data_IF_754438089989
#
_entry.id   IF_754438089989
#
_cell.length_a   1.000
_cell.length_b   1.000
_cell.length_c   1.000
_cell.angle_alpha   90.00
_cell.angle_beta   90.00
_cell.angle_gamma   90.00
#
_symmetry.space_group_name_H-M   'P 1'
#
loop_
_entity.id
_entity.type
_entity.pdbx_description
1 polymer ?
#
# COMPACT_ATOMS: atom_id res chain seq x y z
N UNK A 1 25.21 9.74 0.04
CA UNK A 1 24.22 8.47 -0.85
C UNK A 1 23.19 9.15 -0.53
N UNK A 2 22.40 9.95 -0.75
CA UNK A 2 21.44 10.42 -0.52
C UNK A 2 20.08 9.32 -1.05
N UNK A 3 19.93 8.56 -0.21
CA UNK A 3 18.60 7.81 -0.27
C UNK A 3 17.31 8.48 -0.82
N UNK A 4 16.72 8.48 -1.68
CA UNK A 4 15.34 9.50 -2.09
C UNK A 4 14.75 8.21 -1.51
N UNK A 5 14.28 8.07 -0.14
CA UNK A 5 13.47 7.91 0.17
C UNK A 5 11.92 8.36 -0.51
N UNK A 6 10.99 7.36 -0.73
CA UNK A 6 9.47 7.90 -0.81
C UNK A 6 8.78 8.71 -0.52
N UNK A 7 8.56 9.97 0.28
CA UNK A 7 7.82 10.99 1.14
C UNK A 7 6.50 10.59 0.62
N UNK A 8 5.82 10.03 1.73
CA UNK A 8 4.20 9.97 1.49
C UNK A 8 3.66 11.25 1.47
N UNK A 9 2.59 11.86 1.10
CA UNK A 9 2.05 12.91 1.60
C UNK A 9 1.44 12.92 2.81
N UNK A 10 1.40 14.36 3.38
CA UNK A 10 0.58 14.04 4.87
C UNK A 10 -1.09 14.19 5.00
N UNK A 11 -1.46 13.75 4.01
CA UNK A 11 -2.95 13.85 3.70
C UNK A 11 -3.07 12.10 2.82
N UNK A 12 -2.39 10.93 3.22
CA UNK A 12 -2.88 9.79 2.76
C UNK A 12 -4.26 9.61 3.87
N UNK A 13 -5.64 9.74 3.12
CA UNK A 13 -7.02 9.22 3.92
C UNK A 13 -6.84 7.63 4.58
N UNK A 14 -7.13 7.41 5.51
CA UNK A 14 -7.41 6.08 6.17
C UNK A 14 -7.32 5.06 5.33
N UNK A 15 -8.11 5.48 4.04
CA UNK A 15 -8.28 4.71 2.77
C UNK A 15 -6.84 3.88 2.37
N UNK A 16 -5.44 4.50 2.18
CA UNK A 16 -4.33 4.32 1.72
C UNK A 16 -3.71 3.39 2.85
N UNK A 17 -4.23 3.59 3.91
CA UNK A 17 -3.14 2.30 5.52
C UNK A 17 -4.47 0.65 5.05
N UNK A 18 -5.61 1.12 4.76
CA UNK A 18 -6.17 -0.30 4.52
C UNK A 18 -6.04 -1.14 3.04
N UNK A 19 -5.40 -0.18 1.98
CA UNK A 19 -4.88 -0.75 0.95
C UNK A 19 -3.70 -1.65 1.16
N UNK A 20 -2.73 -0.29 1.85
CA UNK A 20 -1.39 -1.24 2.15
C UNK A 20 -1.31 -2.24 2.91
N UNK A 21 -2.51 -2.15 3.91
CA UNK A 21 -2.10 -3.21 4.72
C UNK A 21 -2.54 -4.52 4.44
N UNK A 22 -3.80 -4.71 3.52
CA UNK A 22 -4.32 -5.75 2.92
C UNK A 22 -3.10 -6.36 1.59
N UNK A 23 -2.58 -5.53 1.01
CA UNK A 23 -1.23 -5.72 0.60
C UNK A 23 -0.22 -6.48 1.15
N UNK A 24 0.27 -5.84 2.11
CA UNK A 24 1.11 -6.89 3.47
C UNK A 24 0.41 -8.05 3.75
N UNK A 25 -0.61 -8.18 4.19
CA UNK A 25 -1.17 -9.22 5.05
C UNK A 25 -1.44 -10.10 3.79
N UNK A 26 -1.64 -9.89 2.66
CA UNK A 26 -2.04 -10.78 1.69
C UNK A 26 -0.71 -11.69 0.93
N UNK A 27 0.57 -10.56 1.00
CA UNK A 27 2.06 -10.67 0.18
C UNK A 27 1.60 -10.41 -1.09
N UNK A 28 0.41 -9.34 -1.57
CA UNK A 28 -0.26 -9.14 -2.46
C UNK A 28 -1.43 -9.92 -3.34
N UNK A 29 -2.07 -8.85 -3.77
CA UNK A 29 -3.51 -9.28 -4.41
C UNK A 29 -4.29 -9.15 -5.58
N UNK A 30 -4.68 -9.05 -6.43
CA UNK A 30 -5.35 -8.95 -7.35
C UNK A 30 -6.50 -7.32 -7.12
N UNK A 31 -5.87 -6.16 -8.06
CA UNK A 31 -7.57 -5.21 -8.18
C UNK A 31 -8.34 -5.45 -7.42
N UNK A 32 -9.02 -6.90 -8.49
CA UNK A 32 -10.18 -7.36 -8.35
C UNK A 32 -10.87 -7.87 -6.81
N UNK A 33 -9.48 -8.42 -5.87
CA UNK A 33 -9.46 -9.12 -4.55
C UNK A 33 -9.50 -7.84 -4.08
N UNK A 34 -8.92 -7.15 -3.96
CA UNK A 34 -8.93 -5.62 -3.03
C UNK A 34 -9.82 -4.74 -3.13
N UNK A 35 -10.93 -4.90 -4.30
CA UNK A 35 -12.47 -4.26 -4.02
C UNK A 35 -13.29 -5.28 -3.62
N UNK A 36 -13.19 -6.38 -3.43
CA UNK A 36 -14.09 -7.17 -3.16
C UNK A 36 -13.89 -7.18 -1.10
N UNK A 37 -12.47 -6.87 -0.84
CA UNK A 37 -12.31 -7.21 0.87
C UNK A 37 -12.03 -5.51 1.24
N UNK A 38 -11.68 -4.35 0.16
CA UNK A 38 -12.43 -3.76 1.46
C UNK A 38 -13.50 -2.69 1.35
N UNK A 39 -13.65 -1.73 2.41
CA UNK A 39 -14.73 -1.14 2.64
C UNK A 39 -14.89 0.16 1.71
N UNK A 40 -14.56 0.09 0.54
CA UNK A 40 -14.14 1.39 -0.58
C UNK A 40 -14.86 1.44 -1.49
N UNK A 41 -14.58 2.31 -2.25
CA UNK A 41 -15.39 2.27 -3.72
C UNK A 41 -13.94 1.99 -4.58
N UNK A 42 -14.41 0.75 -6.11
CA UNK A 42 -13.68 0.57 -6.82
C UNK A 42 -12.58 1.63 -7.18
N UNK A 43 -12.91 3.02 -7.48
CA UNK A 43 -12.37 3.83 -8.16
C UNK A 43 -11.61 4.66 -7.23
N UNK A 44 -12.03 4.25 -5.89
CA UNK A 44 -10.75 4.96 -4.64
C UNK A 44 -9.83 4.14 -4.88
N UNK A 45 -9.86 2.67 -4.95
CA UNK A 45 -8.95 1.97 -4.43
C UNK A 45 -8.11 1.62 -5.73
N UNK A 46 -8.55 1.67 -7.34
CA UNK A 46 -7.84 1.96 -8.64
C UNK A 46 -6.84 3.15 -8.42
N UNK A 47 -7.48 4.65 -8.11
CA UNK A 47 -6.57 5.51 -7.78
C UNK A 47 -5.55 5.40 -7.19
N UNK A 48 -5.77 5.14 -5.75
CA UNK A 48 -4.45 4.41 -4.93
C UNK A 48 -3.68 3.89 -5.02
N UNK A 49 -4.19 2.76 -5.76
CA UNK A 49 -2.59 1.80 -6.50
C UNK A 49 -1.85 2.75 -7.39
N UNK A 50 -2.58 3.77 -8.11
CA UNK A 50 -1.81 4.15 -9.33
C UNK A 50 -1.13 5.32 -8.62
N UNK A 51 -1.46 5.77 -7.84
CA UNK A 51 -0.89 6.66 -7.12
C UNK A 51 0.06 6.05 -5.78
N UNK A 52 -0.15 5.09 -5.52
CA UNK A 52 1.09 4.14 -4.72
C UNK A 52 2.12 3.72 -5.56
N UNK A 53 1.95 3.17 -6.49
CA UNK A 53 3.04 2.87 -7.93
C UNK A 53 3.75 4.18 -8.10
N UNK A 54 3.12 5.16 -8.74
CA UNK A 54 3.40 6.55 -8.96
C UNK A 54 4.68 6.72 -7.74
N UNK A 55 4.65 6.68 -6.68
CA UNK A 55 5.74 6.65 -5.52
C UNK A 55 6.86 5.76 -5.68
N UNK A 56 6.39 4.18 -5.74
CA UNK A 56 7.38 3.43 -6.37
C UNK A 56 7.28 2.67 -4.81
N UNK A 57 5.76 2.77 -3.96
CA UNK A 57 5.45 2.29 -3.17
C UNK A 57 4.96 0.38 -3.04
N UNK A 58 3.96 0.68 -4.54
CA UNK A 58 3.39 -0.50 -4.65
C UNK A 58 3.93 -1.07 -5.95
N UNK A 59 4.17 -2.30 -6.56
CA UNK A 59 4.20 -2.62 -8.03
C UNK A 59 3.34 -3.65 -8.55
N UNK A 60 2.66 -3.47 -9.56
CA UNK A 60 2.02 -4.07 -10.37
C UNK A 60 2.61 -5.01 -11.02
N UNK A 61 2.62 -7.06 -10.55
CA UNK A 61 3.55 -7.77 -11.23
C UNK A 61 2.53 -8.90 -11.43
N UNK A 62 2.67 -9.65 -12.71
CA UNK A 62 1.81 -10.80 -13.06
C UNK A 62 0.68 -10.40 -12.59
N UNK A 63 -0.57 -9.31 -12.61
CA UNK A 63 -1.99 -9.14 -12.65
C UNK A 63 -1.74 -8.99 -11.10
N UNK A 64 -1.03 -9.00 -10.10
CA UNK A 64 -1.23 -8.77 -8.87
C UNK A 64 -0.64 -7.42 -8.64
N UNK A 65 -1.23 -6.82 -7.18
CA UNK A 65 -0.54 -5.65 -6.84
C UNK A 65 0.52 -5.90 -5.36
N UNK A 66 1.68 -5.60 -5.45
CA UNK A 66 2.31 -5.77 -4.23
C UNK A 66 2.93 -4.40 -3.69
N UNK A 67 2.86 -5.04 -2.31
CA UNK A 67 4.44 -3.56 -1.80
C UNK A 67 5.88 -4.12 -2.22
N UNK A 68 6.45 -2.85 -2.98
CA UNK A 68 7.55 -3.12 -3.75
C UNK A 68 8.91 -3.11 -2.41
N UNK A 69 9.70 -3.96 -3.29
CA UNK A 69 10.92 -4.51 -2.07
C UNK A 69 11.15 -2.82 -1.78
N UNK A 70 11.67 -2.28 -2.38
CA UNK A 70 11.87 -0.26 -2.18
C UNK A 70 11.10 -0.02 -1.13
N UNK A 71 9.62 -0.25 -1.29
CA UNK A 71 8.46 0.67 -0.43
C UNK A 71 8.22 -0.33 0.89
N UNK A 72 8.98 -0.97 1.62
CA UNK A 72 8.67 -2.48 2.15
C UNK A 72 8.65 -1.72 3.62
N UNK A 73 9.84 -1.49 3.65
CA UNK A 73 10.34 -0.23 4.73
C UNK A 73 9.42 0.34 4.89
N UNK A 74 9.63 1.82 4.43
CA UNK A 74 8.36 2.81 4.53
C UNK A 74 7.46 2.33 4.54
N UNK A 75 6.68 1.45 4.37
CA UNK A 75 5.09 1.19 4.23
C UNK A 75 4.68 0.20 5.56
N UNK A 76 5.65 -0.36 6.16
CA UNK A 76 5.54 -0.72 7.03
C UNK A 76 5.74 0.23 8.85
N UNK A 77 7.07 1.15 8.91
CA UNK A 77 7.07 2.07 9.17
C UNK A 77 5.67 3.25 9.51
N UNK A 78 4.94 3.38 8.07
CA UNK A 78 4.05 4.08 8.51
C UNK A 78 2.57 3.30 9.01
N UNK A 79 2.27 1.70 8.88
CA UNK A 79 1.16 1.24 9.25
C UNK A 79 1.68 1.20 10.69
N UNK A 80 2.83 1.23 10.71
CA UNK A 80 2.96 0.76 12.58
C UNK A 80 3.03 2.20 13.51
N UNK A 81 3.17 3.45 12.92
CA UNK A 81 3.21 4.87 13.78
C UNK A 81 1.31 5.02 13.42
N UNK A 82 0.73 5.15 12.62
CA UNK A 82 -0.43 4.28 12.46
C UNK A 82 -1.60 3.35 13.06
N UNK A 83 -1.05 2.78 13.87
CA UNK A 83 -1.45 1.11 15.06
C UNK A 83 -1.91 0.48 13.42
N UNK A 84 -2.02 0.25 12.37
CA UNK A 84 -2.40 -0.38 11.55
C UNK A 84 -1.41 -2.27 11.50
N UNK A 85 -0.60 -2.04 11.74
CA UNK A 85 0.70 -2.98 11.80
C UNK A 85 0.00 -4.00 12.65
N UNK A 86 -0.21 -5.00 12.38
CA UNK A 86 -1.17 -6.30 13.12
C UNK A 86 -0.19 -7.28 13.92
N UNK A 87 0.98 -7.36 13.41
CA UNK A 87 2.39 -8.40 13.47
C UNK A 87 3.79 -7.72 13.90
N UNK A 88 3.69 -8.48 14.74
CA UNK A 88 5.06 -8.39 15.41
C UNK A 88 6.43 -8.17 14.73
N UNK A 89 6.38 -9.36 13.60
CA UNK A 89 7.42 -9.67 12.66
C UNK A 89 8.20 -8.34 11.88
#
# INVERSE_FOLDING_TARGET
MDHNEPVLPAETGEETFFVLHALLLHNGLPAERLCELLPMLRSQILSNLLQLESLGLVESCDGCWRVSALGYASVRDLLDEHQYLTDPF
#
